data_IF_931244668063
#
_entry.id   IF_931244668063
#
_cell.length_a   1.000
_cell.length_b   1.000
_cell.length_c   1.000
_cell.angle_alpha   90.00
_cell.angle_beta   90.00
_cell.angle_gamma   90.00
#
_symmetry.space_group_name_H-M   'P 1'
#
loop_
_entity.id
_entity.type
_entity.pdbx_description
1 polymer ?
#
# COMPACT_ATOMS: atom_id res chain seq x y z
N UNK A 1 1.63 24.86 10.66
CA UNK A 1 1.17 24.02 9.20
C UNK A 1 1.78 24.26 8.04
N UNK A 2 1.63 25.65 7.73
CA UNK A 2 2.06 26.09 6.18
C UNK A 2 3.54 26.49 5.92
N UNK A 3 4.36 26.70 6.81
CA UNK A 3 5.60 26.19 6.79
C UNK A 3 6.55 24.58 6.59
N UNK A 4 5.35 24.12 7.25
CA UNK A 4 6.09 22.15 7.00
C UNK A 4 5.17 21.66 6.08
N UNK A 5 4.04 22.43 5.45
CA UNK A 5 3.72 22.04 3.96
C UNK A 5 4.67 22.80 2.86
N UNK A 6 5.02 23.85 3.02
CA UNK A 6 5.83 24.49 2.10
C UNK A 6 7.48 23.53 1.94
N UNK A 7 8.13 23.06 3.23
CA UNK A 7 9.54 22.34 2.74
C UNK A 7 9.18 21.07 2.51
N UNK A 8 7.85 20.67 2.76
CA UNK A 8 7.57 19.02 2.32
C UNK A 8 7.64 19.54 0.54
N UNK A 9 7.00 20.32 0.60
CA UNK A 9 6.98 20.64 -0.98
C UNK A 9 7.70 21.15 -2.04
N UNK A 10 9.02 21.39 -1.25
CA UNK A 10 10.43 21.92 -1.90
C UNK A 10 11.09 20.99 -2.03
N UNK A 11 11.23 19.77 -0.85
CA UNK A 11 11.59 19.06 -0.56
C UNK A 11 11.43 17.46 -2.01
N UNK A 12 10.05 17.77 -2.37
CA UNK A 12 9.73 17.06 -3.17
C UNK A 12 9.95 17.49 -4.97
N UNK A 13 10.18 18.77 -4.70
CA UNK A 13 10.42 19.27 -5.80
C UNK A 13 11.91 19.35 -6.59
N UNK A 14 12.84 18.88 -5.13
CA UNK A 14 14.28 19.00 -5.58
C UNK A 14 14.22 17.18 -6.02
N UNK A 15 13.60 16.59 -5.39
CA UNK A 15 13.55 15.00 -5.59
C UNK A 15 13.36 15.01 -7.04
N UNK A 16 12.22 15.12 -7.48
CA UNK A 16 11.72 15.07 -8.74
C UNK A 16 12.45 15.90 -9.92
N UNK A 17 12.89 17.04 -9.86
CA UNK A 17 13.71 17.55 -10.67
C UNK A 17 15.53 16.78 -10.59
N UNK A 18 16.08 16.04 -9.90
CA UNK A 18 17.34 15.33 -9.48
C UNK A 18 16.97 14.16 -10.26
N UNK A 19 15.89 13.29 -9.92
CA UNK A 19 15.10 11.52 -9.65
C UNK A 19 14.93 11.30 -11.23
N UNK A 20 14.35 12.68 -11.92
CA UNK A 20 12.94 12.44 -13.07
C UNK A 20 13.43 12.86 -13.69
N UNK A 21 13.44 14.89 -13.65
CA UNK A 21 13.89 15.40 -15.19
C UNK A 21 15.58 15.12 -15.06
N UNK A 22 16.48 14.94 -14.52
CA UNK A 22 18.03 14.67 -14.83
C UNK A 22 17.81 13.66 -15.14
N UNK A 23 17.65 12.31 -14.26
CA UNK A 23 18.25 10.59 -14.85
C UNK A 23 17.13 10.52 -15.40
N UNK A 24 15.90 10.69 -15.77
CA UNK A 24 14.78 9.75 -16.59
C UNK A 24 15.01 10.64 -18.00
N UNK A 25 15.13 12.56 -18.01
CA UNK A 25 14.67 12.83 -19.34
C UNK A 25 16.36 13.09 -19.66
N UNK A 26 16.99 14.39 -19.46
CA UNK A 26 18.00 14.63 -20.01
C UNK A 26 18.84 13.91 -19.84
N UNK A 27 19.37 12.70 -19.20
CA UNK A 27 20.77 12.08 -19.05
C UNK A 27 20.21 10.97 -20.55
N UNK A 28 19.43 10.13 -20.74
CA UNK A 28 18.77 9.55 -21.85
C UNK A 28 18.48 10.18 -23.05
N UNK A 29 18.41 11.32 -22.72
CA UNK A 29 18.45 12.00 -24.42
C UNK A 29 19.48 12.76 -24.99
N UNK A 30 20.23 13.24 -23.90
CA UNK A 30 21.73 13.92 -24.32
C UNK A 30 23.11 12.80 -24.28
N UNK A 31 22.76 11.77 -23.68
CA UNK A 31 24.20 10.98 -23.67
C UNK A 31 23.48 10.09 -24.47
N UNK A 32 22.65 9.13 -24.17
CA UNK A 32 22.35 7.86 -24.74
C UNK A 32 21.85 8.05 -25.93
N UNK A 33 21.38 9.20 -26.64
CA UNK A 33 20.16 9.02 -27.92
C UNK A 33 18.94 8.07 -27.77
N UNK A 34 18.78 8.01 -27.14
CA UNK A 34 17.30 7.39 -26.51
C UNK A 34 16.29 8.16 -26.90
N UNK A 35 15.70 7.96 -28.19
CA UNK A 35 14.68 8.75 -28.79
C UNK A 35 13.12 8.52 -28.24
N UNK A 36 13.24 7.12 -27.27
CA UNK A 36 12.01 7.04 -26.79
C UNK A 36 11.24 7.39 -25.38
N UNK A 37 12.40 8.41 -24.81
CA UNK A 37 12.32 9.57 -23.93
C UNK A 37 11.37 10.04 -24.30
N UNK A 38 10.97 10.84 -25.54
CA UNK A 38 10.25 11.65 -26.24
C UNK A 38 8.26 11.78 -25.58
N UNK A 39 8.55 10.03 -26.11
CA UNK A 39 6.79 9.85 -25.77
C UNK A 39 5.93 9.87 -24.71
N UNK A 40 7.03 9.56 -23.41
CA UNK A 40 6.63 10.64 -21.52
C UNK A 40 6.85 11.62 -21.44
N UNK A 41 7.42 12.24 -22.78
CA UNK A 41 8.22 14.25 -22.30
C UNK A 41 7.25 14.53 -22.88
N UNK A 42 6.16 14.24 -24.00
CA UNK A 42 4.84 14.64 -24.91
C UNK A 42 3.69 14.27 -23.76
N UNK A 43 3.37 12.98 -23.27
CA UNK A 43 2.72 12.72 -22.30
C UNK A 43 2.66 13.44 -21.02
N UNK A 44 3.97 14.15 -20.51
CA UNK A 44 4.02 15.00 -19.55
C UNK A 44 3.86 16.27 -19.63
N UNK A 45 4.44 17.03 -20.89
CA UNK A 45 3.73 18.38 -21.54
C UNK A 45 2.62 18.27 -21.73
N UNK A 46 1.94 17.09 -22.21
CA UNK A 46 0.38 17.24 -22.43
C UNK A 46 -0.50 17.76 -21.06
N UNK A 47 0.01 17.02 -19.84
CA UNK A 47 -0.64 17.44 -18.91
C UNK A 47 -0.71 18.93 -17.99
N UNK A 48 0.46 19.96 -18.67
CA UNK A 48 -0.03 21.21 -18.42
C UNK A 48 -1.34 21.79 -19.13
N UNK A 49 -1.64 21.55 -20.35
CA UNK A 49 -3.02 21.96 -20.92
C UNK A 49 -4.02 21.55 -19.80
N UNK A 50 -4.13 21.27 -18.89
CA UNK A 50 -4.38 20.86 -17.81
C UNK A 50 -4.92 22.63 -17.04
N UNK A 51 -3.82 23.47 -17.08
CA UNK A 51 -4.28 24.92 -16.98
C UNK A 51 -5.02 25.65 -17.37
N UNK A 52 -5.48 25.00 -18.88
CA UNK A 52 -6.14 25.89 -19.80
C UNK A 52 -7.61 25.16 -19.94
N UNK A 53 -8.71 25.76 -19.65
CA UNK A 53 -9.90 25.07 -19.44
C UNK A 53 -10.55 24.78 -21.05
N UNK A 54 -9.36 25.20 -22.11
CA UNK A 54 -10.06 25.43 -23.71
C UNK A 54 -9.30 23.59 -24.26
N UNK A 55 -7.98 23.50 -23.53
CA UNK A 55 -7.31 22.54 -24.26
C UNK A 55 -7.29 21.11 -23.10
N UNK A 56 -8.53 21.02 -22.01
CA UNK A 56 -8.23 20.32 -21.15
C UNK A 56 -8.59 18.42 -21.28
N UNK A 57 -9.04 18.94 -22.35
CA UNK A 57 -9.13 17.30 -23.24
C UNK A 57 -8.04 16.67 -23.46
N UNK A 58 -6.99 17.03 -23.91
CA UNK A 58 -5.75 16.64 -24.00
C UNK A 58 -4.75 15.93 -22.66
N UNK A 59 -5.28 16.21 -21.47
CA UNK A 59 -4.54 16.00 -20.32
C UNK A 59 -5.33 14.33 -20.38
N UNK A 60 -6.44 14.02 -20.76
CA UNK A 60 -7.22 12.90 -20.54
C UNK A 60 -6.54 11.46 -21.25
N UNK A 61 -5.54 11.53 -21.85
CA UNK A 61 -4.33 10.88 -22.64
C UNK A 61 -3.36 10.49 -21.83
N UNK A 62 -2.83 11.30 -20.92
CA UNK A 62 -1.84 11.07 -19.76
C UNK A 62 -2.52 11.01 -18.90
N UNK A 63 -3.62 10.78 -18.72
CA UNK A 63 -4.55 10.72 -17.26
C UNK A 63 -4.32 9.02 -17.79
N UNK A 64 -5.24 8.93 -18.39
CA UNK A 64 -5.74 7.07 -19.39
C UNK A 64 -4.22 6.38 -18.77
N UNK A 65 -3.26 7.06 -19.46
CA UNK A 65 -1.53 6.31 -19.57
C UNK A 65 -1.11 5.75 -18.04
N UNK A 66 -1.71 6.99 -16.97
CA UNK A 66 -1.01 6.49 -15.43
C UNK A 66 -2.07 5.97 -15.10
N UNK A 67 -3.01 5.97 -15.10
CA UNK A 67 -4.23 4.83 -14.92
C UNK A 67 -3.75 3.74 -15.14
N UNK A 68 -3.74 3.60 -16.43
CA UNK A 68 -3.49 2.00 -17.00
C UNK A 68 -2.44 1.32 -16.25
N UNK A 69 -1.01 2.42 -16.68
CA UNK A 69 -0.24 1.72 -15.96
C UNK A 69 -0.35 1.43 -14.33
N UNK A 70 -0.67 2.55 -13.59
CA UNK A 70 -0.45 2.44 -12.24
C UNK A 70 -1.52 1.27 -12.31
N UNK A 71 -2.83 0.97 -12.27
CA UNK A 71 -3.49 -0.57 -12.39
C UNK A 71 -2.64 -1.91 -13.04
N UNK A 72 -2.12 -1.54 -14.24
CA UNK A 72 -0.79 -2.79 -14.78
C UNK A 72 -0.25 -3.20 -13.85
N UNK A 73 0.58 -2.04 -13.09
CA UNK A 73 1.68 -2.76 -12.24
C UNK A 73 0.53 -3.51 -10.92
N UNK A 74 0.29 -2.25 -10.34
CA UNK A 74 -0.91 -2.32 -8.77
C UNK A 74 -1.65 -3.62 -8.66
N UNK A 75 -2.27 -4.44 -10.03
CA UNK A 75 -3.02 -5.34 -10.07
C UNK A 75 -2.03 -6.79 -9.52
N UNK A 76 -1.55 -6.91 -10.93
CA UNK A 76 0.16 -8.18 -10.54
C UNK A 76 0.57 -8.27 -8.78
N UNK A 77 0.78 -7.32 -8.08
CA UNK A 77 1.18 -6.81 -6.89
C UNK A 77 0.35 -7.68 -6.08
N UNK A 78 -1.06 -7.14 -6.36
CA UNK A 78 -1.97 -7.86 -5.95
C UNK A 78 -2.56 -9.13 -5.32
N UNK A 79 -2.43 -9.71 -6.82
CA UNK A 79 -2.42 -11.10 -6.70
C UNK A 79 -1.29 -11.70 -6.08
N UNK A 80 -0.34 -11.56 -5.68
CA UNK A 80 1.13 -11.89 -5.29
C UNK A 80 0.74 -11.78 -3.90
N UNK A 81 0.20 -11.09 -3.29
CA UNK A 81 -0.08 -11.07 -1.84
C UNK A 81 -1.39 -11.92 -1.93
N UNK A 82 -2.48 -12.33 -2.35
CA UNK A 82 -3.53 -13.40 -2.60
C UNK A 82 -3.00 -14.60 -2.82
N UNK A 83 -2.07 -14.85 -3.56
CA UNK A 83 -1.43 -16.03 -4.09
C UNK A 83 -0.72 -16.58 -2.85
N UNK A 84 -0.26 -16.15 -2.03
CA UNK A 84 0.38 -16.22 -0.86
C UNK A 84 -0.18 -16.59 0.41
N UNK A 85 -1.36 -15.66 0.32
CA UNK A 85 -2.31 -15.76 1.58
C UNK A 85 -3.17 -17.36 1.33
N UNK A 86 -3.12 -17.82 -0.06
CA UNK A 86 -4.26 -19.15 -0.39
C UNK A 86 -2.81 -20.00 0.00
N UNK A 87 -1.93 -19.81 -0.46
CA UNK A 87 -0.39 -20.74 0.10
C UNK A 87 -0.39 -20.86 1.54
N UNK A 88 -0.70 -20.21 2.51
CA UNK A 88 -0.60 -19.88 4.14
C UNK A 88 -1.82 -20.93 4.38
N UNK A 89 -2.94 -20.78 3.42
CA UNK A 89 -3.83 -21.74 4.30
C UNK A 89 -3.93 -23.04 4.00
N UNK A 90 -3.21 -23.45 2.59
CA UNK A 90 -2.88 -24.81 2.62
C UNK A 90 -1.56 -25.69 2.90
N UNK A 91 -2.00 -25.85 4.32
CA UNK A 91 -0.47 -26.70 5.04
C UNK A 91 -0.09 -27.67 4.26
N UNK A 92 1.23 -27.98 4.05
CA UNK A 92 1.57 -29.72 3.47
C UNK A 92 1.06 -30.61 4.94
N UNK A 93 0.85 -30.66 5.83
CA UNK A 93 0.56 -31.69 7.09
C UNK A 93 -0.76 -31.06 7.99
N UNK A 94 -1.61 -31.76 8.08
CA UNK A 94 -2.60 -32.03 9.49
C UNK A 94 -2.15 -31.87 11.07
N UNK A 95 -1.62 -30.77 10.86
CA UNK A 95 -1.18 -30.41 12.97
C UNK A 95 -2.52 -30.00 13.12
N UNK A 96 -2.63 -29.82 14.39
CA UNK A 96 -3.78 -28.78 15.10
C UNK A 96 -3.55 -27.87 14.62
N UNK A 97 -2.32 -27.11 14.89
CA UNK A 97 -2.29 -25.50 14.41
C UNK A 97 -3.19 -25.39 12.98
N UNK A 98 -2.71 -26.29 12.36
CA UNK A 98 -3.21 -25.95 10.46
C UNK A 98 -4.54 -26.57 10.32
N UNK A 99 -5.15 -27.54 11.19
CA UNK A 99 -6.41 -27.67 11.41
C UNK A 99 -7.04 -26.54 11.81
N UNK A 100 -7.04 -25.62 12.80
CA UNK A 100 -7.57 -24.50 13.69
C UNK A 100 -7.02 -23.13 12.43
N UNK A 101 -6.29 -23.17 11.70
CA UNK A 101 -6.12 -22.14 10.43
C UNK A 101 -7.63 -22.51 9.51
N UNK A 102 -7.20 -23.64 9.17
CA UNK A 102 -8.29 -24.32 7.92
C UNK A 102 -9.78 -23.73 8.25
N UNK A 103 -9.92 -24.33 9.79
CA UNK A 103 -11.35 -24.23 10.10
C UNK A 103 -11.54 -22.48 10.41
N UNK A 104 -11.03 -21.77 10.69
CA UNK A 104 -10.89 -20.33 11.02
C UNK A 104 -11.38 -19.85 9.31
N UNK A 105 -10.62 -20.13 8.63
CA UNK A 105 -11.17 -19.79 7.27
C UNK A 105 -11.84 -19.88 6.65
N UNK A 106 -12.64 -21.05 6.56
CA UNK A 106 -13.62 -21.38 6.04
C UNK A 106 -14.67 -20.87 6.75
N UNK A 107 -14.66 -20.84 8.32
CA UNK A 107 -15.94 -20.25 9.10
C UNK A 107 -15.93 -18.51 8.84
N UNK A 108 -14.86 -17.89 8.78
CA UNK A 108 -14.63 -17.02 8.45
C UNK A 108 -15.16 -16.34 6.72
N UNK A 109 -15.15 -17.34 5.44
CA UNK A 109 -15.27 -17.43 4.64
C UNK A 109 -17.06 -17.36 4.23
N UNK A 110 -17.43 -18.20 5.53
CA UNK A 110 -19.35 -18.34 5.47
C UNK A 110 -19.64 -17.37 5.78
N UNK A 111 -18.51 -16.87 7.18
CA UNK A 111 -19.68 -15.69 7.61
C UNK A 111 -19.40 -14.25 6.24
N UNK A 112 -18.60 -14.03 5.84
CA UNK A 112 -18.49 -13.28 4.64
C UNK A 112 -19.30 -13.43 3.62
N UNK A 113 -19.95 -14.66 3.15
CA UNK A 113 -20.45 -15.76 2.16
C UNK A 113 -22.16 -14.34 2.03
N UNK A 114 -21.92 -13.20 1.60
CA UNK A 114 -23.99 -12.78 2.18
C UNK A 114 -24.36 -13.37 1.21
N UNK A 115 -24.12 -13.84 0.35
CA UNK A 115 -25.38 -14.53 -0.85
C UNK A 115 -26.30 -15.65 -0.31
N UNK A 116 -25.49 -16.21 1.17
CA UNK A 116 -26.59 -17.10 1.69
C UNK A 116 -27.50 -16.51 3.00
N UNK A 117 -28.55 -17.08 2.92
CA UNK A 117 -29.10 -16.57 4.39
C UNK A 117 -28.62 -17.09 6.00
N UNK A 118 -28.35 -16.29 6.45
CA UNK A 118 -27.78 -17.34 8.09
C UNK A 118 -28.66 -18.07 8.55
N UNK A 119 -29.25 -18.49 7.88
CA UNK A 119 -30.84 -19.07 8.81
C UNK A 119 -30.13 -20.82 8.98
N UNK A 120 -30.20 -21.46 9.81
CA UNK A 120 -29.70 -22.97 10.65
C UNK A 120 -28.47 -23.18 11.12
N UNK A 121 -28.02 -24.34 10.63
CA UNK A 121 -26.57 -24.95 10.53
C UNK A 121 -25.44 -23.52 10.07
N UNK A 122 -25.39 -22.63 8.97
CA UNK A 122 -24.90 -21.86 8.43
C UNK A 122 -24.74 -20.58 9.52
N UNK A 123 -26.00 -20.19 10.02
CA UNK A 123 -25.55 -19.37 11.16
C UNK A 123 -25.12 -19.62 12.10
N UNK A 124 -24.81 -20.97 12.63
CA UNK A 124 -24.00 -21.36 14.15
C UNK A 124 -22.42 -21.26 13.37
N UNK A 125 -22.34 -21.68 12.31
CA UNK A 125 -20.84 -21.89 11.77
C UNK A 125 -20.34 -20.69 11.80
N UNK A 126 -21.60 -19.33 10.85
CA UNK A 126 -21.10 -17.65 11.02
C UNK A 126 -20.41 -17.17 12.19
N UNK A 127 -20.91 -17.60 13.43
CA UNK A 127 -20.90 -17.10 14.62
C UNK A 127 -19.45 -17.45 15.07
N UNK A 128 -19.30 -18.82 14.81
CA UNK A 128 -17.62 -19.09 14.69
C UNK A 128 -16.50 -18.06 14.34
N UNK A 129 -17.20 -17.74 12.84
CA UNK A 129 -16.37 -17.32 12.15
C UNK A 129 -16.15 -15.59 12.88
N UNK A 130 -17.17 -14.95 12.88
CA UNK A 130 -17.31 -13.91 14.19
C UNK A 130 -16.05 -13.77 15.13
N UNK A 131 -16.48 -15.02 15.64
CA UNK A 131 -14.83 -15.01 16.94
C UNK A 131 -13.35 -14.79 16.41
N UNK A 132 -13.60 -15.52 15.56
CA UNK A 132 -12.44 -15.45 14.54
C UNK A 132 -11.67 -13.81 14.11
N UNK A 133 -13.19 -13.61 13.68
CA UNK A 133 -12.73 -11.86 12.70
C UNK A 133 -12.39 -11.05 14.29
N UNK A 134 -13.19 -11.46 15.81
CA UNK A 134 -12.44 -10.28 16.30
C UNK A 134 -11.15 -10.43 17.10
N UNK A 135 -10.76 -11.48 16.98
CA UNK A 135 -9.77 -11.91 17.65
C UNK A 135 -8.60 -11.59 16.36
N UNK A 136 -8.73 -11.42 15.33
CA UNK A 136 -8.09 -11.03 14.14
C UNK A 136 -7.89 -9.22 14.18
N UNK A 137 -9.44 -9.07 14.25
CA UNK A 137 -8.58 -7.22 14.45
C UNK A 137 -8.51 -6.88 15.96
N UNK A 138 -8.44 -7.95 16.47
CA UNK A 138 -7.72 -7.49 17.73
C UNK A 138 -6.04 -7.99 18.03
N UNK A 139 -5.59 -8.37 17.37
CA UNK A 139 -4.33 -8.74 16.81
C UNK A 139 -4.05 -7.42 16.10
N UNK A 140 -4.40 -7.06 15.07
CA UNK A 140 -4.27 -5.94 14.31
C UNK A 140 -4.02 -4.58 15.25
N UNK A 141 -5.08 -4.10 15.49
CA UNK A 141 -5.05 -3.14 16.94
C UNK A 141 -4.33 -3.18 17.74
N UNK A 142 -4.12 -4.47 18.54
CA UNK A 142 -2.59 -4.78 19.62
C UNK A 142 -1.49 -4.32 18.70
N UNK A 143 -0.95 -4.77 16.94
CA UNK A 143 -0.10 -4.46 16.84
C UNK A 143 0.59 -3.18 16.45
N UNK A 144 -0.50 -2.49 15.94
CA UNK A 144 -0.75 -0.96 15.89
C UNK A 144 -0.38 0.16 17.11
N UNK A 145 -1.01 -0.48 17.91
CA UNK A 145 -0.45 -0.28 19.70
C UNK A 145 1.23 -0.17 20.30
N UNK A 146 1.39 -1.77 19.52
CA UNK A 146 2.50 -2.33 19.91
C UNK A 146 3.46 -1.03 19.32
N UNK A 147 3.16 -1.15 17.76
CA UNK A 147 4.23 -0.15 17.10
C UNK A 147 4.63 1.25 17.57
N UNK A 148 3.63 1.91 17.75
CA UNK A 148 3.46 3.32 18.53
C UNK A 148 4.04 3.59 19.97
N UNK A 149 3.93 2.19 20.63
CA UNK A 149 4.46 1.85 22.06
C UNK A 149 6.27 1.87 21.89
N UNK A 150 6.77 1.26 20.92
CA UNK A 150 8.13 1.00 20.24
C UNK A 150 8.71 1.74 19.95
N UNK A 151 7.84 2.78 19.31
CA UNK A 151 8.62 4.16 19.11
C UNK A 151 8.32 5.33 19.77
N UNK A 152 7.70 5.18 20.98
CA UNK A 152 7.70 6.17 22.34
C UNK A 152 9.17 5.59 23.10
N UNK A 153 9.01 4.00 23.46
CA UNK A 153 10.43 3.55 24.11
C UNK A 153 11.53 4.17 23.38
N UNK A 154 11.70 4.04 21.95
CA UNK A 154 13.11 4.50 21.39
C UNK A 154 12.70 6.18 21.48
N UNK A 155 11.87 6.71 21.99
CA UNK A 155 12.07 7.95 22.15
C UNK A 155 12.70 8.42 23.07
N UNK A 156 11.91 7.72 24.51
CA UNK A 156 12.18 7.84 26.18
C UNK A 156 13.85 7.40 26.07
N UNK A 157 14.27 6.43 25.38
CA UNK A 157 15.45 6.04 25.30
C UNK A 157 16.22 7.08 25.33
N UNK A 158 16.54 7.65 23.94
CA UNK A 158 16.92 8.85 23.30
C UNK A 158 17.08 9.67 24.40
N UNK A 159 15.77 10.57 24.96
CA UNK A 159 15.67 11.54 25.45
C UNK A 159 16.64 11.48 26.96
N UNK A 160 16.53 9.96 28.03
CA UNK A 160 16.78 9.40 29.22
C UNK A 160 18.07 9.19 28.94
N UNK A 161 18.60 8.99 27.54
CA UNK A 161 20.52 8.14 27.60
C UNK A 161 21.23 9.01 27.11
N UNK A 162 20.77 9.25 25.18
CA UNK A 162 21.69 10.44 24.48
C UNK A 162 21.51 11.99 25.15
N UNK A 163 20.30 12.27 25.59
CA UNK A 163 20.14 13.71 25.68
C UNK A 163 20.26 14.16 27.36
N UNK A 164 19.94 13.38 28.64
CA UNK A 164 20.17 13.52 29.60
C UNK A 164 21.31 12.58 30.22
N UNK A 165 21.78 11.52 29.86
CA UNK A 165 22.74 10.74 30.11
C UNK A 165 22.36 10.26 31.69
N UNK A 166 21.25 10.22 32.37
CA UNK A 166 21.06 9.23 33.34
C UNK A 166 21.34 7.88 32.94
N UNK A 167 20.80 6.96 31.91
CA UNK A 167 20.73 6.03 31.48
C UNK A 167 21.96 5.72 30.56
N UNK A 168 22.82 4.60 30.90
CA UNK A 168 23.67 4.28 30.18
C UNK A 168 23.38 3.13 28.96
#
# INVERSE_FOLDING_TARGET
EYLLVGISIGYGVSIYWHNTIITKVYNPLVHEKDFLVIIPLILGLLMFSRFFKSYSHLSRMPIAFIVGAGTGLSIPSSFEFLFKQVQGTMPASLDVGNLIIIVGVITTLVYFFFSMEHKGFVGKVSRIGITFIMIAFGAAFGYTIMARISLLIGRIQFLLSDWLGIIK
#
